data_IF_628488258139
#
_entry.id   IF_628488258139
#
_cell.length_a   1.000
_cell.length_b   1.000
_cell.length_c   1.000
_cell.angle_alpha   90.00
_cell.angle_beta   90.00
_cell.angle_gamma   90.00
#
_symmetry.space_group_name_H-M   'P 1'
#
loop_
_entity.id
_entity.type
_entity.pdbx_description
1 polymer ?
#
# COMPACT_ATOMS: atom_id res chain seq x y z
N UNK A 1 -3.44 -17.87 -3.77
CA UNK A 1 -4.19 -16.84 -4.11
C UNK A 1 -5.78 -17.25 -5.51
N UNK A 2 -6.71 -16.76 -5.78
CA UNK A 2 -7.29 -17.17 -6.70
C UNK A 2 -8.88 -16.98 -6.71
N UNK A 3 -9.55 -16.87 -7.75
CA UNK A 3 -11.13 -16.96 -7.69
C UNK A 3 -11.93 -16.54 -6.32
N UNK A 4 -12.62 -15.58 -6.69
CA UNK A 4 -13.29 -14.60 -5.21
C UNK A 4 -12.40 -14.22 -4.06
N UNK A 5 -11.38 -14.15 -3.93
CA UNK A 5 -10.45 -13.27 -3.21
C UNK A 5 -10.17 -12.00 -3.32
N UNK A 6 -10.17 -11.31 -2.12
CA UNK A 6 -9.89 -10.11 -2.83
C UNK A 6 -9.45 -9.11 -1.48
N UNK A 7 -7.85 -9.52 -1.09
CA UNK A 7 -6.93 -9.63 -0.08
C UNK A 7 -6.69 -7.61 -0.38
N UNK A 8 -6.51 -7.10 0.65
CA UNK A 8 -6.08 -5.45 0.55
C UNK A 8 -5.04 -5.33 1.65
N UNK A 9 -3.86 -4.28 1.73
CA UNK A 9 -3.21 -4.23 2.50
C UNK A 9 -3.65 -2.18 2.56
N UNK A 10 -4.00 -1.76 3.10
CA UNK A 10 -4.35 -0.26 2.63
C UNK A 10 -4.02 0.82 3.94
N UNK A 11 -4.60 2.30 4.03
CA UNK A 11 -4.68 2.87 4.70
C UNK A 11 -5.95 3.75 4.66
N UNK A 12 -6.86 4.01 6.02
CA UNK A 12 -7.48 5.12 5.68
C UNK A 12 -7.79 5.92 7.25
N UNK A 13 -7.68 7.33 6.69
CA UNK A 13 -7.88 8.49 7.62
C UNK A 13 -9.28 7.63 9.23
N UNK A 14 -8.68 7.37 10.62
CA UNK A 14 -9.61 6.96 11.62
C UNK A 14 -11.07 6.91 11.46
N UNK A 15 -11.20 8.72 11.28
CA UNK A 15 -12.73 9.16 11.74
C UNK A 15 -13.38 9.64 10.08
N UNK A 16 -12.75 9.30 9.35
CA UNK A 16 -13.02 9.38 7.38
C UNK A 16 -13.15 7.97 6.79
N UNK A 17 -14.41 7.99 5.79
CA UNK A 17 -14.36 7.37 4.73
C UNK A 17 -13.73 7.68 3.39
N UNK A 18 -12.97 8.74 3.55
CA UNK A 18 -11.93 8.83 2.13
C UNK A 18 -10.73 9.14 2.57
N UNK A 19 -9.86 9.38 1.78
CA UNK A 19 -8.55 9.83 1.76
C UNK A 19 -7.62 8.34 1.73
N UNK A 20 -8.02 7.25 1.01
CA UNK A 20 -7.30 5.99 1.41
C UNK A 20 -6.36 5.96 0.00
N UNK A 21 -5.61 4.77 1.03
CA UNK A 21 -4.68 4.79 -0.04
C UNK A 21 -4.10 2.53 0.22
N UNK A 22 -4.22 2.40 -1.20
CA UNK A 22 -4.24 0.99 -1.36
C UNK A 22 -2.62 0.98 -1.37
N UNK A 23 -2.07 0.18 -1.22
CA UNK A 23 -0.57 -0.16 -0.58
C UNK A 23 -0.46 -1.67 -1.63
N UNK A 24 -1.13 -2.50 -1.28
CA UNK A 24 -1.32 -3.70 -2.43
C UNK A 24 -2.32 -4.32 -2.30
N UNK A 25 -3.18 -4.35 -3.31
CA UNK A 25 -4.39 -4.67 -3.73
C UNK A 25 -4.73 -5.56 -4.94
N UNK A 26 -5.68 -6.77 -5.03
CA UNK A 26 -6.11 -6.78 -5.89
C UNK A 26 -7.03 -8.19 -6.37
N UNK A 27 -7.67 -8.36 -6.91
CA UNK A 27 -9.27 -9.51 -6.96
C UNK A 27 -8.86 -10.16 -7.85
N UNK A 28 -9.39 -11.43 -7.66
CA UNK A 28 -9.86 -12.63 -8.23
C UNK A 28 -8.20 -13.04 -8.79
N UNK A 29 -7.17 -12.67 -8.46
CA UNK A 29 -5.99 -12.95 -8.75
C UNK A 29 -5.89 -12.37 -10.76
N UNK A 30 -6.42 -11.49 -10.72
CA UNK A 30 -6.76 -10.98 -12.08
C UNK A 30 -5.27 -10.57 -12.76
N UNK A 31 -4.30 -9.79 -11.57
CA UNK A 31 -2.79 -9.57 -12.09
C UNK A 31 -2.14 -10.44 -11.18
N UNK A 32 -1.14 -10.39 -12.01
CA UNK A 32 0.57 -11.05 -11.30
C UNK A 32 1.03 -10.31 -10.41
N UNK A 33 0.36 -9.16 -10.65
CA UNK A 33 1.42 -7.88 -9.91
C UNK A 33 0.40 -7.06 -8.73
N UNK A 34 0.66 -6.44 -7.77
CA UNK A 34 0.10 -5.62 -6.67
C UNK A 34 -0.27 -4.57 -7.54
N UNK A 35 -1.56 -4.10 -7.24
CA UNK A 35 -2.04 -2.47 -7.81
C UNK A 35 -2.09 -1.89 -6.42
N UNK A 36 -1.79 -0.46 -6.68
CA UNK A 36 -1.91 0.17 -5.74
C UNK A 36 -2.68 1.73 -5.99
N UNK A 37 -3.18 2.00 -5.33
CA UNK A 37 -4.65 2.51 -5.68
C UNK A 37 -4.45 3.90 -4.30
N UNK A 38 -5.40 5.34 -4.79
CA UNK A 38 -5.58 5.79 -3.76
C UNK A 38 -6.96 6.69 -4.21
N UNK A 39 -7.26 7.06 -3.43
CA UNK A 39 -8.79 7.57 -3.30
C UNK A 39 -8.92 8.89 -2.09
N UNK A 40 -9.30 9.94 -3.13
CA UNK A 40 -9.62 11.46 -2.50
C UNK A 40 -10.95 11.58 -2.43
N UNK A 41 -11.14 12.70 -1.56
CA UNK A 41 -12.65 12.97 -1.38
C UNK A 41 -12.96 14.15 -1.96
N UNK A 42 -11.91 15.13 -2.73
CA UNK A 42 -12.00 16.20 -3.87
C UNK A 42 -11.49 15.96 -4.74
N UNK A 43 -11.84 16.55 -5.95
CA UNK A 43 -11.15 16.07 -7.23
C UNK A 43 -9.87 16.53 -6.87
N UNK A 44 -9.31 15.18 -7.32
CA UNK A 44 -7.81 15.45 -7.08
C UNK A 44 -7.23 14.32 -8.18
N UNK A 45 -6.52 15.18 -9.49
CA UNK A 45 -6.19 14.05 -10.67
C UNK A 45 -4.69 13.85 -10.93
N UNK A 46 -4.17 13.30 -10.97
CA UNK A 46 -2.24 13.02 -10.72
C UNK A 46 -2.31 13.53 -12.36
N UNK A 47 -1.02 14.65 -12.52
CA UNK A 47 -0.58 15.36 -13.39
C UNK A 47 0.40 14.18 -14.23
N UNK A 48 0.59 13.42 -15.09
CA UNK A 48 1.59 13.04 -15.74
C UNK A 48 2.82 14.13 -15.99
N UNK A 49 4.14 13.29 -15.60
CA UNK A 49 5.34 13.80 -16.13
C UNK A 49 4.96 13.94 -17.50
N UNK A 50 5.77 15.19 -17.95
CA UNK A 50 5.85 15.44 -19.99
C UNK A 50 5.88 14.73 -20.50
N UNK A 51 5.42 14.16 -21.70
CA UNK A 51 5.42 13.05 -22.49
C UNK A 51 6.82 13.22 -23.27
N UNK A 52 7.65 12.73 -23.39
CA UNK A 52 9.04 12.67 -24.09
C UNK A 52 9.63 11.10 -24.07
N UNK A 53 9.07 10.56 -23.97
CA UNK A 53 10.05 9.11 -24.39
C UNK A 53 8.56 7.77 -24.09
N UNK A 54 8.61 6.87 -25.54
CA UNK A 54 8.18 5.79 -25.23
C UNK A 54 8.80 4.71 -24.31
N UNK A 55 8.05 4.33 -23.27
CA UNK A 55 8.68 3.20 -21.99
C UNK A 55 9.46 3.65 -21.24
N UNK A 56 10.22 4.28 -21.02
CA UNK A 56 11.19 5.11 -20.28
C UNK A 56 11.57 6.25 -20.41
N UNK A 57 11.38 7.78 -19.89
CA UNK A 57 12.49 8.64 -19.75
C UNK A 57 11.69 9.97 -19.10
N UNK A 58 12.20 10.13 -17.50
CA UNK A 58 12.95 11.32 -17.14
C UNK A 58 13.45 12.71 -17.79
N UNK A 59 13.04 13.21 -17.36
CA UNK A 59 13.67 14.91 -17.25
C UNK A 59 12.37 16.06 -16.51
N UNK A 60 12.11 16.73 -15.91
CA UNK A 60 11.46 17.54 -15.39
C UNK A 60 12.70 18.60 -15.26
N UNK A 61 12.77 20.08 -16.17
CA UNK A 61 12.82 20.75 -15.88
C UNK A 61 13.13 21.15 -14.25
N UNK A 62 14.06 21.10 -13.11
CA UNK A 62 13.90 22.06 -12.11
C UNK A 62 14.30 20.89 -11.31
N UNK A 63 14.81 19.44 -11.18
CA UNK A 63 15.53 18.61 -10.39
C UNK A 63 14.88 17.60 -9.34
N UNK A 64 13.45 17.26 -9.86
CA UNK A 64 12.49 16.16 -9.28
C UNK A 64 12.14 15.33 -10.15
N UNK A 65 12.67 14.54 -10.92
CA UNK A 65 12.11 14.23 -11.80
C UNK A 65 11.12 12.98 -11.07
N UNK A 66 10.08 13.13 -11.72
CA UNK A 66 8.69 11.81 -11.50
C UNK A 66 9.18 10.82 -12.19
N UNK A 67 9.63 9.67 -11.33
CA UNK A 67 9.85 8.45 -11.89
C UNK A 67 9.38 7.29 -11.31
N UNK A 68 8.64 6.10 -12.11
CA UNK A 68 7.45 5.32 -11.66
C UNK A 68 8.22 4.41 -12.39
N UNK A 69 8.61 3.28 -11.95
CA UNK A 69 8.56 1.59 -12.58
C UNK A 69 7.31 1.09 -13.01
N UNK A 70 6.12 1.56 -12.02
CA UNK A 70 4.69 1.25 -12.79
C UNK A 70 4.06 1.99 -13.39
N UNK A 71 3.03 1.52 -14.39
CA UNK A 71 1.88 1.86 -14.93
C UNK A 71 0.79 2.43 -14.85
N UNK A 72 0.32 3.65 -14.84
CA UNK A 72 -1.33 4.15 -14.23
C UNK A 72 -2.22 3.52 -15.09
N UNK A 73 -3.25 3.12 -14.44
CA UNK A 73 -4.46 2.82 -14.77
C UNK A 73 -5.56 3.66 -15.03
N UNK A 74 -5.33 4.57 -13.98
CA UNK A 74 -6.03 5.75 -13.75
C UNK A 74 -5.12 6.96 -12.99
N UNK A 75 -5.76 7.83 -13.54
CA UNK A 75 -5.04 9.22 -12.77
C UNK A 75 -5.98 10.30 -12.12
N UNK A 76 -7.52 9.99 -12.18
CA UNK A 76 -8.30 10.61 -11.46
C UNK A 76 -8.22 9.31 -9.99
N UNK A 77 -7.69 10.55 -8.63
CA UNK A 77 -7.94 10.13 -7.74
C UNK A 77 -9.36 10.25 -6.70
N UNK A 78 -10.16 10.62 -7.35
CA UNK A 78 -11.60 11.49 -6.95
C UNK A 78 -12.29 10.16 -6.24
N UNK A 79 -13.26 10.05 -5.32
CA UNK A 79 -14.25 9.00 -5.00
C UNK A 79 -15.15 9.30 -6.25
N UNK A 80 -15.38 10.26 -6.63
CA UNK A 80 -16.46 10.82 -7.44
C UNK A 80 -16.42 10.00 -8.76
N UNK A 81 -15.08 9.60 -9.10
CA UNK A 81 -15.38 9.11 -10.59
C UNK A 81 -16.42 8.09 -11.14
N UNK A 82 -16.55 7.20 -11.82
CA UNK A 82 -17.64 7.07 -12.60
C UNK A 82 -18.15 5.50 -11.79
N UNK A 83 -16.73 4.66 -11.07
CA UNK A 83 -17.10 3.46 -10.96
C UNK A 83 -15.84 3.44 -9.20
N UNK A 84 -15.87 4.55 -8.88
CA UNK A 84 -15.10 4.11 -7.55
C UNK A 84 -13.82 3.80 -7.84
N UNK A 85 -13.09 4.05 -8.63
CA UNK A 85 -11.86 3.33 -9.06
C UNK A 85 -10.32 4.00 -8.77
N UNK A 86 -11.06 5.50 -8.38
CA UNK A 86 -9.13 5.65 -7.75
C UNK A 86 -8.42 6.04 -8.83
N UNK A 87 -7.61 6.91 -8.38
CA UNK A 87 -5.81 6.58 -9.23
C UNK A 87 -5.45 5.27 -9.13
N UNK A 88 -4.56 4.98 -9.86
CA UNK A 88 -4.54 3.60 -9.77
C UNK A 88 -3.21 3.43 -10.44
N UNK A 89 -1.90 2.29 -9.67
CA UNK A 89 -0.72 2.05 -10.79
C UNK A 89 -0.72 0.67 -10.15
N UNK A 90 0.15 -0.28 -12.06
CA UNK A 90 -0.03 -1.46 -11.76
C UNK A 90 1.82 -1.19 -11.19
N UNK A 91 1.91 -1.86 -10.01
CA UNK A 91 3.29 -2.68 -9.45
C UNK A 91 4.05 -3.33 -10.10
N UNK A 92 4.71 -2.96 -10.98
CA UNK A 92 5.94 -3.76 -11.62
C UNK A 92 7.66 -3.86 -10.77
N UNK A 93 7.49 -4.09 -9.64
CA UNK A 93 8.60 -3.63 -8.91
C UNK A 93 9.30 -2.66 -8.78
N UNK A 94 10.07 -2.52 -8.04
CA UNK A 94 11.19 -1.24 -7.77
C UNK A 94 12.32 -1.65 -8.68
N UNK A 95 12.90 -2.30 -8.63
CA UNK A 95 14.36 -3.07 -9.61
C UNK A 95 13.86 -3.59 -10.73
N UNK A 96 13.78 -2.44 -11.40
CA UNK A 96 13.73 -2.78 -13.01
C UNK A 96 14.96 -2.82 -13.87
N UNK A 97 16.18 -3.18 -12.84
CA UNK A 97 17.54 -3.39 -12.99
C UNK A 97 17.75 -3.94 -14.69
N UNK A 98 16.60 -4.95 -15.02
CA UNK A 98 16.86 -5.48 -16.34
C UNK A 98 16.47 -4.54 -17.43
N UNK A 99 16.87 -4.30 -18.68
CA UNK A 99 16.54 -4.09 -19.62
C UNK A 99 16.46 -4.75 -20.76
N UNK A 100 15.31 -5.18 -20.84
CA UNK A 100 14.13 -4.16 -20.99
C UNK A 100 13.41 -4.38 -19.37
N UNK A 101 12.22 -3.96 -18.48
CA UNK A 101 11.52 -4.47 -17.27
C UNK A 101 11.01 -5.74 -17.49
N UNK A 102 11.64 -6.79 -16.55
CA UNK A 102 11.44 -7.95 -16.27
C UNK A 102 9.66 -7.63 -15.10
N UNK A 103 8.71 -7.89 -16.03
CA UNK A 103 7.92 -7.90 -14.37
C UNK A 103 7.92 -8.60 -13.42
N UNK A 104 8.06 -8.01 -12.48
CA UNK A 104 8.50 -8.74 -11.03
C UNK A 104 7.06 -9.38 -10.75
N UNK A 105 6.73 -10.42 -10.45
CA UNK A 105 5.93 -11.19 -10.11
C UNK A 105 5.86 -10.93 -8.52
N UNK A 106 4.59 -9.63 -7.91
CA UNK A 106 4.57 -9.26 -6.35
C UNK A 106 3.30 -9.73 -6.10
N UNK A 107 2.86 -10.74 -6.55
CA UNK A 107 1.16 -11.02 -6.19
C UNK A 107 0.92 -12.52 -6.24
N UNK A 108 0.57 -13.01 -5.48
CA UNK A 108 -0.54 -14.63 -6.27
C UNK A 108 0.42 -15.47 -5.83
N UNK A 109 0.36 -17.10 -6.46
CA UNK A 109 1.32 -18.08 -5.93
C UNK A 109 2.27 -17.92 -6.67
N UNK A 110 2.38 -17.70 -7.54
CA UNK A 110 4.06 -17.23 -7.81
C UNK A 110 5.03 -16.43 -6.97
N UNK A 111 4.60 -15.26 -6.67
CA UNK A 111 5.38 -14.43 -5.50
C UNK A 111 5.35 -15.27 -4.09
N UNK A 112 3.98 -16.06 -4.06
CA UNK A 112 4.59 -17.38 -2.74
C UNK A 112 5.48 -18.04 -2.99
N UNK A 113 5.67 -18.72 -3.76
CA UNK A 113 6.39 -19.51 -4.19
C UNK A 113 7.78 -19.11 -4.25
N UNK A 114 7.93 -17.89 -4.88
CA UNK A 114 9.03 -17.06 -5.18
C UNK A 114 10.03 -16.73 -3.80
N UNK A 115 9.32 -16.95 -2.67
CA UNK A 115 9.94 -17.09 -1.32
C UNK A 115 8.87 -15.18 -0.68
N UNK A 116 8.23 -14.48 -1.25
CA UNK A 116 7.60 -13.64 -1.52
C UNK A 116 8.48 -12.38 -1.06
N UNK A 117 8.09 -11.44 -0.38
CA UNK A 117 8.44 -10.03 -0.59
C UNK A 117 8.21 -8.96 0.58
N UNK A 118 8.97 -7.53 0.21
CA UNK A 118 8.67 -6.40 0.88
C UNK A 118 8.01 -5.62 0.03
N UNK A 119 7.40 -5.22 0.50
CA UNK A 119 6.27 -3.92 0.51
C UNK A 119 6.98 -2.37 1.26
N UNK A 120 7.14 -1.44 0.83
CA UNK A 120 6.72 -0.25 1.91
C UNK A 120 6.28 0.97 0.81
N UNK A 121 5.74 2.03 1.99
CA UNK A 121 5.23 3.22 1.39
C UNK A 121 5.83 4.31 2.36
N UNK A 122 5.86 5.01 1.82
CA UNK A 122 6.42 6.69 2.39
C UNK A 122 5.35 7.32 1.46
N UNK A 123 5.13 8.29 2.84
CA UNK A 123 4.01 9.32 2.84
C UNK A 123 4.46 10.32 3.60
N UNK A 124 4.32 11.36 2.77
CA UNK A 124 4.76 12.82 2.74
C UNK A 124 3.46 14.31 2.49
N UNK A 125 2.59 14.26 3.21
CA UNK A 125 1.42 14.79 2.81
C UNK A 125 1.00 15.96 3.78
N UNK A 126 1.83 16.45 4.84
CA UNK A 126 1.92 17.51 5.56
C UNK A 126 3.09 18.69 5.71
N UNK A 127 2.96 19.52 5.21
CA UNK A 127 3.84 20.74 5.88
C UNK A 127 4.25 21.07 4.30
N UNK A 128 5.26 22.08 4.14
CA UNK A 128 5.31 22.78 3.18
C UNK A 128 6.20 22.20 2.39
N UNK A 129 6.79 20.70 2.46
CA UNK A 129 7.35 20.08 1.76
C UNK A 129 6.79 18.78 1.30
N UNK A 130 5.49 18.69 1.00
CA UNK A 130 4.49 17.68 0.74
C UNK A 130 4.25 17.47 -0.28
N UNK A 131 4.78 16.09 -1.00
CA UNK A 131 5.05 15.43 -2.18
C UNK A 131 4.48 14.47 -2.61
N UNK A 132 3.83 13.60 -1.72
CA UNK A 132 3.04 12.81 -2.27
C UNK A 132 3.05 11.62 -1.33
N UNK A 133 2.53 10.48 -2.53
CA UNK A 133 2.93 9.00 -1.42
C UNK A 133 3.83 8.21 -2.82
N UNK A 134 4.64 7.71 -1.98
CA UNK A 134 5.69 6.36 -3.05
C UNK A 134 5.34 5.00 -2.35
N UNK A 135 5.03 3.99 -3.50
CA UNK A 135 5.32 2.81 -2.86
C UNK A 135 5.91 2.14 -3.66
N UNK A 136 7.18 1.38 -2.78
CA UNK A 136 7.93 0.23 -3.45
C UNK A 136 7.81 -1.17 -3.25
N UNK A 137 8.42 -1.89 -3.89
CA UNK A 137 7.80 -3.66 -4.24
C UNK A 137 8.89 -4.37 -4.36
N UNK A 138 9.58 -5.63 -3.52
CA UNK A 138 10.64 -6.20 -3.98
C UNK A 138 10.39 -7.36 -3.75
N UNK A 139 11.02 -8.48 -4.59
CA UNK A 139 10.77 -10.21 -4.54
C UNK A 139 11.97 -10.17 -3.04
N UNK A 140 11.96 -11.15 -2.17
CA UNK A 140 12.83 -11.27 -1.16
C UNK A 140 14.33 -11.51 -2.07
N UNK A 141 15.52 -10.68 -1.39
CA UNK A 141 16.48 -10.36 -1.82
C UNK A 141 17.26 -9.19 -2.96
N UNK A 142 15.99 -8.57 -3.21
CA UNK A 142 16.24 -7.63 -3.79
C UNK A 142 15.84 -6.16 -2.75
N UNK A 143 14.92 -6.26 -1.81
CA UNK A 143 14.69 -5.33 -1.09
C UNK A 143 16.19 -4.75 -0.67
N UNK A 144 16.43 -3.12 -0.15
CA UNK A 144 17.56 -2.44 0.46
C UNK A 144 17.68 -2.98 1.87
N UNK A 145 19.28 -3.03 1.83
CA UNK A 145 19.71 -3.12 3.40
C UNK A 145 19.36 -2.64 4.55
N UNK A 146 18.68 -1.68 4.47
CA UNK A 146 18.68 -1.08 5.56
C UNK A 146 17.03 -1.43 5.82
N UNK A 147 15.97 -1.81 5.24
CA UNK A 147 14.60 -2.62 5.47
C UNK A 147 14.70 -3.82 5.82
N UNK A 148 16.10 -4.46 5.01
CA UNK A 148 16.20 -6.09 5.66
C UNK A 148 16.66 -6.58 6.63
N UNK A 149 18.06 -5.29 7.01
CA UNK A 149 18.45 -5.40 8.76
C UNK A 149 17.52 -4.57 9.68
N UNK A 150 16.52 -4.38 9.40
CA UNK A 150 15.94 -3.55 9.98
C UNK A 150 15.02 -4.38 11.51
N UNK A 151 15.47 -3.64 12.63
CA UNK A 151 14.86 -4.51 13.94
C UNK A 151 14.04 -2.99 14.70
N UNK A 152 13.13 -3.58 15.81
CA UNK A 152 12.51 -3.10 16.25
C UNK A 152 13.28 -1.73 17.20
N UNK A 153 14.45 -2.34 17.48
CA UNK A 153 15.71 -1.47 18.00
C UNK A 153 16.45 -0.60 17.34
N UNK A 154 16.28 -0.89 16.02
CA UNK A 154 17.20 -0.18 15.04
C UNK A 154 16.98 0.84 14.59
N UNK A 155 18.18 2.14 15.33
CA UNK A 155 18.17 3.40 15.29
C UNK A 155 18.28 3.76 13.74
N UNK A 156 18.74 3.08 13.21
CA UNK A 156 18.96 3.70 11.79
C UNK A 156 18.25 4.22 11.14
N UNK A 157 18.67 4.92 10.42
CA UNK A 157 17.59 6.06 9.97
C UNK A 157 17.41 5.39 8.34
N UNK A 158 15.75 5.22 8.32
CA UNK A 158 15.14 4.87 7.22
C UNK A 158 15.89 5.99 6.03
N UNK A 159 16.39 6.13 4.67
CA UNK A 159 16.28 6.54 3.97
C UNK A 159 15.92 5.99 2.88
N UNK A 160 14.78 6.87 2.29
CA UNK A 160 14.25 5.81 0.89
C UNK A 160 14.81 6.90 -0.05
N UNK A 161 15.86 8.00 -0.29
CA UNK A 161 16.36 8.21 -1.40
C UNK A 161 17.52 7.54 -2.30
N UNK A 162 18.14 6.32 -1.09
CA UNK A 162 18.77 5.25 -1.63
C UNK A 162 18.10 4.15 -1.94
N UNK A 163 16.65 3.45 -2.24
CA UNK A 163 15.88 3.08 -2.71
C UNK A 163 15.34 2.82 -4.32
N UNK A 164 15.82 4.15 -4.88
CA UNK A 164 15.97 3.68 -6.06
C UNK A 164 14.52 3.90 -6.97
N UNK A 165 14.03 4.05 -7.86
CA UNK A 165 12.69 4.51 -8.45
C UNK A 165 11.27 3.62 -7.82
N UNK A 166 10.32 4.32 -7.27
CA UNK A 166 9.25 3.91 -6.43
C UNK A 166 8.24 2.97 -8.07
N UNK A 167 8.01 1.81 -7.28
CA UNK A 167 6.86 1.13 -8.22
C UNK A 167 5.59 1.75 -8.44
N UNK A 168 5.51 2.53 -7.25
CA UNK A 168 3.95 4.06 -7.75
C UNK A 168 4.71 5.02 -7.06
N UNK A 169 4.47 6.72 -7.99
CA UNK A 169 4.43 7.28 -6.80
C UNK A 169 3.58 8.76 -7.64
N UNK A 170 2.21 8.81 -6.68
CA UNK A 170 1.32 9.26 -6.31
C UNK A 170 1.97 11.38 -6.23
N UNK A 171 2.40 11.87 -6.98
CA UNK A 171 2.43 13.27 -6.81
C UNK A 171 1.00 13.85 -6.54
N UNK A 172 0.84 14.55 -5.43
CA UNK A 172 0.03 15.07 -4.59
C UNK A 172 -0.19 16.42 -4.12
N UNK A 173 0.92 17.12 -5.46
CA UNK A 173 1.18 18.46 -5.52
C UNK A 173 -0.41 19.45 -5.72
N UNK A 174 -0.81 19.03 -6.66
CA UNK A 174 -1.98 19.23 -7.17
C UNK A 174 -3.44 18.73 -6.41
N UNK A 175 -2.47 18.35 -4.95
CA UNK A 175 -4.08 17.53 -3.95
C UNK A 175 -3.96 17.77 -2.48
N UNK A 176 -3.51 19.31 -2.67
CA UNK A 176 -2.69 19.17 -1.26
C UNK A 176 -4.15 19.82 -0.27
N UNK A 177 -5.33 19.77 -0.34
CA UNK A 177 -6.69 19.99 0.16
C UNK A 177 -6.89 19.26 0.54
N UNK A 178 -6.76 17.99 0.57
CA UNK A 178 -7.30 16.77 1.33
C UNK A 178 -6.84 16.34 2.60
N UNK A 179 -7.87 16.65 3.54
CA UNK A 179 -7.77 16.24 4.83
C UNK A 179 -6.93 14.62 5.27
N UNK A 180 -5.99 14.46 4.86
CA UNK A 180 -5.56 13.02 5.14
C UNK A 180 -5.08 12.09 6.34
N UNK A 181 -5.35 13.37 7.44
CA UNK A 181 -5.12 12.92 8.97
C UNK A 181 -4.28 11.56 9.25
N UNK A 182 -4.86 11.23 10.77
CA UNK A 182 -4.32 9.95 10.99
C UNK A 182 -4.41 8.52 10.42
N UNK A 183 -4.12 7.95 9.84
CA UNK A 183 -4.15 6.83 9.26
C UNK A 183 -4.24 5.70 9.53
N UNK A 184 -5.40 5.02 9.97
CA UNK A 184 -5.10 3.80 10.27
C UNK A 184 -4.81 2.51 8.90
N UNK A 185 -3.83 1.58 9.76
CA UNK A 185 -3.17 0.34 8.73
C UNK A 185 -4.54 -0.70 8.65
N UNK A 186 -4.87 -1.09 7.71
CA UNK A 186 -6.11 -2.29 7.55
C UNK A 186 -5.29 -3.29 6.32
N UNK A 187 -5.30 -4.59 6.66
CA UNK A 187 -4.98 -5.93 6.12
C UNK A 187 -6.39 -6.52 6.16
N UNK A 188 -7.35 -6.78 5.17
CA UNK A 188 -8.24 -7.54 5.30
C UNK A 188 -7.98 -8.88 3.93
N UNK A 189 -8.47 -9.65 4.10
CA UNK A 189 -9.13 -10.43 2.68
C UNK A 189 -10.83 -10.14 2.54
N UNK A 190 -11.39 -9.58 1.91
CA UNK A 190 -12.60 -9.61 1.60
C UNK A 190 -12.95 -10.44 0.79
N UNK A 191 -14.37 -11.52 0.20
CA UNK A 191 -14.94 -12.28 -0.43
C UNK A 191 -15.98 -11.59 -1.82
N UNK A 192 -15.56 -11.42 -3.11
CA UNK A 192 -16.21 -11.36 -3.94
C UNK A 192 -16.41 -9.80 -4.17
N UNK A 193 -17.13 -9.64 -3.38
CA UNK A 193 -17.44 -7.68 -3.42
C UNK A 193 -17.81 -7.50 -4.82
N UNK A 194 -18.17 -6.35 -4.84
CA UNK A 194 -18.47 -5.71 -6.34
C UNK A 194 -17.80 -5.86 -7.08
N UNK A 195 -16.49 -5.26 -6.80
CA UNK A 195 -15.08 -5.77 -8.00
C UNK A 195 -14.66 -7.13 -8.30
N UNK A 196 -14.97 -8.28 -7.27
CA UNK A 196 -15.00 -9.35 -7.72
C UNK A 196 -16.13 -10.11 -8.18
N UNK A 197 -17.26 -9.68 -8.28
CA UNK A 197 -18.42 -9.72 -9.38
C UNK A 197 -17.83 -9.37 -10.58
N UNK A 198 -17.89 -8.25 -10.58
CA UNK A 198 -17.89 -7.41 -12.08
C UNK A 198 -16.14 -7.79 -13.22
N UNK A 199 -15.36 -8.44 -11.93
CA UNK A 199 -14.23 -9.07 -12.62
C UNK A 199 -14.14 -10.55 -13.05
N UNK A 200 -15.35 -11.35 -12.49
CA UNK A 200 -15.18 -12.88 -12.40
C UNK A 200 -14.97 -13.49 -13.73
N UNK A 201 -15.75 -13.02 -14.40
CA UNK A 201 -15.13 -13.46 -15.82
C UNK A 201 -14.07 -13.37 -16.45
N UNK A 202 -13.57 -12.00 -16.50
CA UNK A 202 -12.29 -11.72 -17.03
C UNK A 202 -10.86 -11.80 -16.60
N UNK A 203 -11.24 -12.24 -15.17
CA UNK A 203 -10.31 -13.55 -14.20
C UNK A 203 -9.92 -14.26 -15.19
N UNK A 204 -11.06 -15.02 -15.71
CA UNK A 204 -11.38 -16.87 -15.93
C UNK A 204 -11.85 -17.57 -14.68
N UNK A 205 -12.45 -16.73 -13.89
CA UNK A 205 -12.97 -17.58 -12.61
C UNK A 205 -14.12 -18.58 -13.12
N UNK A 206 -14.88 -17.42 -13.76
CA UNK A 206 -16.32 -18.08 -14.43
C UNK A 206 -16.11 -19.81 -15.03
N UNK A 207 -15.06 -20.30 -15.60
CA UNK A 207 -14.61 -21.15 -15.93
C UNK A 207 -14.52 -22.43 -14.98
N UNK A 208 -14.08 -21.84 -14.00
CA UNK A 208 -13.65 -23.08 -12.41
C UNK A 208 -14.96 -23.07 -11.73
N UNK A 209 -15.77 -21.69 -11.66
CA UNK A 209 -16.88 -21.75 -10.80
C UNK A 209 -17.93 -20.93 -11.39
N UNK A 210 -19.36 -21.10 -11.39
CA UNK A 210 -20.51 -20.78 -12.17
C UNK A 210 -20.86 -19.55 -11.69
N UNK A 211 -20.33 -19.18 -10.08
CA UNK A 211 -20.55 -17.52 -9.94
C UNK A 211 -19.57 -17.04 -8.70
N UNK A 212 -19.10 -16.48 -8.35
CA UNK A 212 -18.59 -15.87 -6.99
C UNK A 212 -19.10 -16.48 -5.79
N UNK A 213 -20.03 -16.04 -5.84
CA UNK A 213 -21.27 -15.89 -4.43
C UNK A 213 -20.97 -18.15 -4.42
N UNK A 214 -21.45 -18.51 -5.58
CA UNK A 214 -21.42 -20.03 -5.64
C UNK A 214 -20.02 -20.59 -5.00
N UNK A 215 -18.87 -19.99 -6.00
CA UNK A 215 -18.04 -20.57 -4.65
C UNK A 215 -17.71 -20.20 -3.68
N UNK A 216 -17.65 -19.04 -2.86
CA UNK A 216 -17.50 -19.01 -1.54
C UNK A 216 -19.08 -19.52 -0.67
N UNK A 217 -19.54 -20.16 -0.86
CA UNK A 217 -20.88 -21.23 -0.56
C UNK A 217 -20.31 -22.28 -0.56
N UNK A 218 -19.90 -22.61 -1.68
CA UNK A 218 -19.69 -24.47 -1.85
C UNK A 218 -18.90 -24.78 -2.04
N UNK A 219 -17.68 -23.58 -1.93
CA UNK A 219 -16.06 -24.29 -2.58
C UNK A 219 -15.01 -23.74 -1.34
N UNK A 220 -15.62 -24.08 -0.23
CA UNK A 220 -14.65 -23.72 0.94
C UNK A 220 -13.23 -23.91 0.61
N UNK A 221 -13.07 -25.18 0.43
CA UNK A 221 -11.86 -25.24 -0.32
C UNK A 221 -10.66 -24.79 -0.95
N UNK A 222 -11.08 -23.44 -1.91
CA UNK A 222 -10.77 -22.70 -2.70
C UNK A 222 -9.92 -21.07 -2.21
N UNK A 223 -10.20 -21.88 -0.72
CA UNK A 223 -9.82 -20.67 -0.34
C UNK A 223 -8.51 -20.56 1.38
N UNK A 224 -7.78 -22.38 0.78
CA UNK A 224 -6.78 -22.28 1.42
C UNK A 224 -5.59 -21.53 1.63
N UNK A 225 -5.21 -20.88 0.70
CA UNK A 225 -4.54 -20.65 0.83
C UNK A 225 -4.69 -18.87 0.70
N UNK A 226 -6.05 -18.23 1.14
CA UNK A 226 -6.42 -16.65 1.28
C UNK A 226 -5.80 -16.78 2.63
N UNK A 227 -4.75 -16.68 2.79
CA UNK A 227 -4.35 -15.83 4.47
C UNK A 227 -3.14 -14.94 3.81
N UNK A 228 -2.80 -13.44 4.92
CA UNK A 228 -1.71 -13.20 5.43
C UNK A 228 -0.75 -13.77 6.23
N UNK A 229 0.26 -13.82 5.74
CA UNK A 229 1.56 -14.32 6.60
C UNK A 229 2.85 -13.21 6.70
N UNK A 230 2.95 -12.14 7.87
CA UNK A 230 3.66 -11.66 8.04
C UNK A 230 4.67 -11.89 8.87
N UNK A 231 5.90 -11.69 8.32
CA UNK A 231 7.36 -11.80 9.24
C UNK A 231 7.16 -10.07 10.50
N UNK A 232 6.92 -8.88 9.55
CA UNK A 232 7.32 -7.66 10.43
C UNK A 232 6.46 -6.94 9.53
N UNK A 233 5.86 -6.15 10.42
CA UNK A 233 5.44 -4.59 10.26
C UNK A 233 6.25 -3.50 10.79
N UNK A 234 6.64 -2.74 10.55
CA UNK A 234 7.39 -1.92 10.69
C UNK A 234 6.86 -0.24 10.60
N UNK A 235 7.04 1.26 11.18
CA UNK A 235 6.32 2.27 11.11
C UNK A 235 7.76 3.38 11.43
N UNK A 236 8.07 3.94 10.48
CA UNK A 236 8.93 5.13 11.06
C UNK A 236 8.97 6.18 10.62
N UNK A 237 9.03 7.06 11.94
CA UNK A 237 8.74 8.48 11.64
C UNK A 237 9.75 9.11 11.69
N UNK A 238 9.76 10.77 11.73
CA UNK A 238 11.20 11.84 11.75
C UNK A 238 10.94 12.06 12.94
N UNK A 239 11.20 11.43 14.02
CA UNK A 239 11.59 12.71 15.35
C UNK A 239 10.53 12.92 16.38
N UNK A 240 9.28 11.89 15.77
CA UNK A 240 8.23 11.85 16.41
C UNK A 240 8.21 10.27 17.41
N UNK A 241 8.12 10.50 18.78
CA UNK A 241 7.42 8.84 19.56
C UNK A 241 5.94 8.40 19.16
N UNK A 242 5.84 7.53 18.28
CA UNK A 242 4.74 6.38 17.55
C UNK A 242 3.96 6.49 19.20
N UNK A 243 2.84 7.13 19.37
CA UNK A 243 1.87 6.52 20.68
C UNK A 243 1.06 5.21 19.84
N UNK A 244 1.79 4.16 20.48
CA UNK A 244 1.58 2.85 21.12
C UNK A 244 0.03 2.63 21.62
N UNK A 245 -0.85 3.34 21.17
CA UNK A 245 -1.95 2.61 21.97
C UNK A 245 -1.96 1.60 21.19
N UNK A 246 -1.82 0.93 20.76
CA UNK A 246 -2.77 -0.59 21.30
C UNK A 246 -4.06 -0.25 22.10
N UNK A 247 -5.22 -0.33 21.18
CA UNK A 247 -6.82 -0.07 21.61
C UNK A 247 -6.92 -1.51 22.55
N UNK A 248 -6.77 -1.60 23.49
CA UNK A 248 -6.98 -2.90 23.98
C UNK A 248 -8.69 -2.71 24.77
N UNK A 249 -9.28 -2.57 23.79
CA UNK A 249 -10.81 -2.18 24.45
C UNK A 249 -11.47 -3.52 24.98
N UNK A 250 -10.78 -3.81 26.15
CA UNK A 250 -11.41 -5.08 26.73
C UNK A 250 -10.81 -5.68 27.74
N UNK A 251 -10.18 -4.96 28.74
CA UNK A 251 -9.88 -5.48 30.08
C UNK A 251 -9.99 -4.30 31.15
N UNK A 252 -11.40 -3.78 31.39
CA UNK A 252 -11.97 -3.18 32.38
C UNK A 252 -11.10 -3.66 34.26
N UNK A 253 -9.65 -3.81 34.30
CA UNK A 253 -9.15 -3.33 35.50
C UNK A 253 -9.19 -2.18 36.20
N UNK A 254 -10.12 -2.09 37.49
CA UNK A 254 -9.64 -0.87 38.07
C UNK A 254 -8.76 -0.52 39.19
N UNK A 255 -7.87 -0.08 39.40
CA UNK A 255 -7.62 0.48 40.51
C UNK A 255 -6.76 2.09 40.54
N UNK A 256 -7.50 3.25 41.34
CA UNK A 256 -7.19 3.69 42.22
C UNK A 256 -6.09 5.24 40.94
N UNK A 257 -6.95 6.47 41.18
CA UNK A 257 -6.10 7.37 41.41
C UNK A 257 -5.02 8.19 41.97
N UNK A 258 -3.53 8.60 41.04
CA UNK A 258 -2.94 10.13 41.72
C UNK A 258 -3.12 10.87 40.71
N UNK A 259 -3.53 11.95 41.39
CA UNK A 259 -3.78 13.29 41.10
C UNK A 259 -2.24 14.19 41.08
N UNK A 260 -1.68 14.45 40.05
CA UNK A 260 -0.74 15.25 39.78
C UNK A 260 0.48 15.27 38.77
N UNK A 261 -0.09 15.69 37.40
CA UNK A 261 0.38 16.49 36.47
C UNK A 261 -0.48 17.31 35.32
N UNK A 262 -0.54 17.97 35.42
CA UNK A 262 -1.08 19.42 34.57
C UNK A 262 -1.02 19.22 33.44
N UNK A 263 -1.42 19.82 32.12
CA UNK A 263 -1.88 19.56 31.10
C UNK A 263 -0.38 19.65 29.90
N UNK A 264 -0.19 18.65 29.56
CA UNK A 264 1.10 18.94 28.23
C UNK A 264 -0.03 19.40 27.10
N UNK A 265 -0.58 20.34 27.20
CA UNK A 265 -0.46 21.17 25.82
C UNK A 265 1.13 21.13 25.09
N UNK A 266 0.52 20.31 24.07
CA UNK A 266 1.81 20.19 23.18
C UNK A 266 1.48 20.42 21.38
N UNK A 267 2.27 21.98 21.28
CA UNK A 267 1.78 22.03 20.12
C UNK A 267 2.57 21.21 19.02
N UNK A 268 1.89 20.85 17.98
CA UNK A 268 1.98 19.87 16.92
C UNK A 268 2.77 20.72 15.72
N UNK A 269 4.04 19.85 15.99
CA UNK A 269 4.88 20.14 14.58
C UNK A 269 4.61 19.11 13.59
N UNK A 270 4.06 19.98 12.13
CA UNK A 270 3.75 19.58 11.06
C UNK A 270 4.44 19.29 10.43
N UNK A 271 5.46 18.07 10.07
CA UNK A 271 6.07 17.47 9.81
C UNK A 271 5.96 15.65 9.57
N UNK A 272 4.80 15.21 9.34
CA UNK A 272 4.38 13.71 9.26
C UNK A 272 5.39 13.01 8.27
N UNK A 273 6.53 13.18 7.91
CA UNK A 273 7.32 11.83 7.15
C UNK A 273 6.82 10.64 8.19
N UNK A 274 5.99 9.54 7.60
CA UNK A 274 6.22 8.36 7.95
C UNK A 274 6.12 7.15 6.83
N UNK A 275 7.29 5.97 7.11
CA UNK A 275 7.25 4.88 6.34
C UNK A 275 6.69 4.12 6.41
N UNK A 276 5.88 2.96 6.12
CA UNK A 276 5.67 1.64 6.84
C UNK A 276 5.99 0.84 5.49
N UNK A 277 6.62 -0.61 6.30
CA UNK A 277 7.30 -1.30 5.75
C UNK A 277 6.84 -2.87 6.19
N UNK A 278 6.51 -3.72 5.30
CA UNK A 278 5.56 -5.06 5.60
C UNK A 278 6.32 -6.19 4.61
N UNK A 279 7.08 -6.75 6.08
CA UNK A 279 7.45 -8.28 5.34
C UNK A 279 6.81 -9.63 5.25
N UNK A 280 6.51 -10.38 4.35
CA UNK A 280 5.60 -11.56 4.37
C UNK A 280 6.80 -12.19 5.06
N UNK A 281 6.10 -13.55 5.76
CA UNK A 281 6.67 -14.91 6.51
C UNK A 281 7.05 -16.27 5.72
N UNK A 282 8.16 -16.95 5.52
CA UNK A 282 7.85 -17.76 5.22
C UNK A 282 7.97 -19.13 6.65
N UNK A 283 6.80 -20.29 6.64
CA UNK A 283 6.67 -21.19 7.28
C UNK A 283 6.13 -22.30 6.33
N UNK A 284 7.28 -23.30 6.33
CA UNK A 284 7.39 -24.73 5.85
C UNK A 284 7.14 -25.56 7.26
N UNK A 285 5.89 -26.15 6.82
CA UNK A 285 5.69 -27.19 7.84
C UNK A 285 5.17 -28.58 6.28
N UNK A 286 6.19 -29.33 7.21
CA UNK A 286 6.78 -30.43 6.12
C UNK A 286 5.66 -31.17 6.43
#
# INVERSE_FOLDING_TARGET
MGCGVWPAWWTQPRNATFNEIDIAENINSLYDHALAVLHTKQQCSLTPAPSGANGSSNIAAGGLQQTQSGTYEFLDCSFKNLDMTGCRAHLNGTDASSSPPRPVTLWGDAFNAGGRGFFAMQRNLVGDAADGVRIWSWQKGQEPQNIRSATNTSQAAIDTSTWGEPAAFFDLQTCQEEPWGDQMIVLNIALCGDWGTATYETSGCAARYSSCAAQVAQAPQSFSEAYWSLKSMRIYTNGISIDDSRDTDGAATTTTTNPNSAPYSRVFSLLSLSVISLATATTFLS
#
